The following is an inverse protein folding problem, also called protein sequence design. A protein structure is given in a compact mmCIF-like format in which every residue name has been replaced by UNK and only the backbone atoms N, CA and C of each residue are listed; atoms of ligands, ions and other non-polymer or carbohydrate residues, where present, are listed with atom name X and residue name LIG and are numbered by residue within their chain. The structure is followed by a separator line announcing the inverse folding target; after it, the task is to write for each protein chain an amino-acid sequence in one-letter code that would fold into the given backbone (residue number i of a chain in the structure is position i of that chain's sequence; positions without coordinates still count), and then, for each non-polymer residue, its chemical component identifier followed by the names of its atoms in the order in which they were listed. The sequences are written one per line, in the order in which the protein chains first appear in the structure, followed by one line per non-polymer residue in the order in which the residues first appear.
data_IF_792507319341
#
_entry.id   IF_792507319341
#
_cell.length_a   1.000
_cell.length_b   1.000
_cell.length_c   1.000
_cell.angle_alpha   90.00
_cell.angle_beta   90.00
_cell.angle_gamma   90.00
#
_symmetry.space_group_name_H-M   'P 1'
#
loop_
_entity.id
_entity.type
_entity.pdbx_description
1 polymer ?
#
# COMPACT_ATOMS: atom_id res chain seq x y z
N UNK A 1 -19.25 -18.46 -7.31
CA UNK A 1 -17.96 -19.10 -6.96
C UNK A 1 -17.12 -18.04 -5.95
N UNK A 2 -16.62 -17.74 -5.13
CA UNK A 2 -15.60 -17.25 -4.31
C UNK A 2 -14.79 -16.80 -5.39
N UNK A 3 -14.47 -15.41 -5.95
CA UNK A 3 -13.27 -14.65 -6.75
C UNK A 3 -11.77 -15.46 -5.88
N UNK A 4 -11.24 -16.01 -6.40
CA UNK A 4 -9.81 -16.40 -5.40
C UNK A 4 -9.20 -15.39 -5.75
N UNK A 5 -9.19 -14.51 -6.76
CA UNK A 5 -7.93 -13.46 -6.91
C UNK A 5 -8.47 -11.81 -5.78
N UNK A 6 -7.16 -11.90 -5.43
CA UNK A 6 -7.34 -10.68 -4.67
C UNK A 6 -7.16 -9.17 -5.70
N UNK A 7 -6.30 -9.42 -6.82
CA UNK A 7 -6.04 -8.43 -8.07
C UNK A 7 -6.14 -9.43 -9.30
N UNK A 8 -6.62 -8.80 -10.40
CA UNK A 8 -6.41 -9.46 -11.73
C UNK A 8 -6.45 -7.92 -13.21
N UNK A 9 -5.42 -8.13 -13.53
CA UNK A 9 -5.13 -7.52 -14.79
C UNK A 9 -5.91 -8.45 -15.90
N UNK A 10 -6.68 -7.82 -17.04
CA UNK A 10 -7.17 -8.06 -18.13
C UNK A 10 -6.48 -7.18 -19.70
N UNK A 11 -5.80 -7.91 -20.31
CA UNK A 11 -5.64 -6.91 -21.42
C UNK A 11 -5.28 -5.23 -21.00
N UNK A 12 -4.78 -5.08 -20.02
CA UNK A 12 -4.17 -3.62 -19.43
C UNK A 12 -3.26 -3.25 -20.25
N UNK A 13 -3.33 -2.19 -20.64
CA UNK A 13 -2.24 -1.08 -21.13
C UNK A 13 -2.41 0.43 -20.53
N UNK A 14 -1.52 0.79 -20.75
CA UNK A 14 -1.41 2.39 -19.94
C UNK A 14 -0.10 3.13 -20.40
N UNK A 15 -0.41 4.51 -20.61
CA UNK A 15 0.32 5.38 -21.10
C UNK A 15 0.76 6.21 -20.57
N UNK A 16 1.73 7.03 -20.24
CA UNK A 16 1.62 8.08 -19.24
C UNK A 16 1.19 9.41 -19.60
N UNK A 17 0.76 10.56 -20.02
CA UNK A 17 -0.14 11.77 -20.85
C UNK A 17 1.24 12.59 -21.24
N UNK A 18 2.55 12.22 -20.85
CA UNK A 18 3.31 13.04 -21.64
C UNK A 18 4.70 12.32 -21.99
N UNK A 19 4.07 11.21 -22.53
CA UNK A 19 4.81 9.73 -23.34
C UNK A 19 4.17 9.36 -24.61
N UNK A 20 4.54 8.95 -25.72
CA UNK A 20 3.88 8.49 -26.82
C UNK A 20 4.28 6.92 -26.79
N UNK A 21 4.86 6.14 -25.49
CA UNK A 21 5.33 5.00 -25.86
C UNK A 21 4.43 4.52 -24.60
N UNK A 22 3.75 3.20 -24.47
CA UNK A 22 3.24 2.82 -23.45
C UNK A 22 3.85 1.69 -22.67
N UNK A 23 3.56 2.08 -20.91
CA UNK A 23 4.55 1.42 -20.02
C UNK A 23 4.37 0.22 -19.85
N UNK A 24 2.88 -0.12 -20.33
CA UNK A 24 1.91 -1.63 -20.06
C UNK A 24 1.29 -1.88 -21.21
N UNK A 25 1.50 -2.76 -21.95
CA UNK A 25 0.99 -2.85 -23.19
C UNK A 25 0.43 -4.54 -23.17
N UNK A 26 -0.88 -4.75 -23.03
CA UNK A 26 -1.70 -5.54 -22.91
C UNK A 26 -1.35 -6.59 -21.86
N UNK A 27 -0.89 -6.51 -20.84
CA UNK A 27 -0.89 -7.09 -19.74
C UNK A 27 -1.78 -7.95 -19.03
N UNK A 28 -1.75 -9.40 -19.14
CA UNK A 28 -2.86 -9.90 -18.16
C UNK A 28 -2.00 -10.69 -17.04
N UNK A 29 -2.64 -10.62 -15.41
CA UNK A 29 -1.98 -11.66 -14.84
C UNK A 29 -2.83 -11.47 -14.02
N UNK A 30 -3.19 -12.78 -12.98
CA UNK A 30 -4.30 -12.79 -11.38
C UNK A 30 -2.87 -12.65 -10.29
N UNK A 31 -3.48 -12.21 -8.98
CA UNK A 31 -2.98 -12.28 -7.60
C UNK A 31 -3.86 -13.13 -7.02
N UNK A 32 -3.26 -14.10 -5.87
CA UNK A 32 -4.48 -14.89 -5.71
C UNK A 32 -4.49 -14.33 -4.00
N UNK A 33 -5.47 -14.19 -3.29
CA UNK A 33 -6.19 -13.65 -2.33
C UNK A 33 -4.96 -14.23 -1.13
N UNK A 34 -4.64 -13.65 0.18
CA UNK A 34 -3.43 -13.97 0.85
C UNK A 34 -2.35 -14.46 0.30
N UNK A 35 -1.88 -14.42 -0.76
CA UNK A 35 -0.67 -14.64 -1.49
C UNK A 35 0.22 -14.10 -0.80
N UNK A 36 1.72 -14.02 -0.74
CA UNK A 36 2.62 -13.07 -0.99
C UNK A 36 3.07 -13.12 -2.53
N UNK A 37 3.26 -11.85 -3.43
CA UNK A 37 3.69 -12.38 -4.51
C UNK A 37 4.32 -10.83 -4.92
N UNK A 38 5.76 -11.64 -5.62
CA UNK A 38 6.60 -9.94 -5.82
C UNK A 38 6.71 -9.74 -7.36
N UNK A 39 7.18 -8.27 -7.26
CA UNK A 39 6.80 -8.04 -9.25
C UNK A 39 8.31 -7.66 -9.55
N UNK A 40 8.67 -8.80 -9.80
CA UNK A 40 10.74 -8.57 -10.44
C UNK A 40 10.48 -7.95 -11.83
N UNK A 41 11.51 -7.34 -11.73
CA UNK A 41 12.13 -6.40 -13.61
C UNK A 41 13.10 -5.49 -13.22
N UNK A 42 13.73 -5.22 -14.28
CA UNK A 42 14.78 -3.66 -14.62
C UNK A 42 13.75 -2.81 -14.15
N UNK A 43 14.51 -1.52 -13.61
CA UNK A 43 14.38 -0.01 -13.66
C UNK A 43 13.59 0.64 -14.94
N UNK A 44 12.51 1.05 -14.28
CA UNK A 44 12.07 1.16 -15.50
C UNK A 44 10.97 0.32 -16.18
N UNK A 45 10.43 -1.16 -16.26
CA UNK A 45 9.69 -1.80 -16.39
C UNK A 45 7.97 -1.55 -16.27
N UNK A 46 7.66 -0.80 -15.24
CA UNK A 46 6.50 -0.46 -14.87
C UNK A 46 6.29 -0.92 -14.33
N UNK A 47 6.94 -1.80 -12.93
CA UNK A 47 6.29 -1.82 -11.59
C UNK A 47 5.58 -1.08 -10.51
N UNK A 48 6.53 -0.34 -10.68
CA UNK A 48 5.45 0.88 -9.54
C UNK A 48 4.21 1.36 -10.48
N UNK A 49 3.84 1.38 -11.60
CA UNK A 49 3.05 1.82 -12.57
C UNK A 49 1.97 0.70 -12.19
N UNK A 50 2.61 -0.65 -12.29
CA UNK A 50 1.40 -1.57 -11.56
C UNK A 50 0.84 -1.42 -10.44
N UNK A 51 1.89 -0.72 -9.55
CA UNK A 51 1.45 -0.41 -8.01
C UNK A 51 0.28 0.56 -8.10
N UNK A 52 0.57 1.81 -9.14
CA UNK A 52 0.20 2.40 -8.47
C UNK A 52 -1.79 2.52 -9.17
N UNK A 53 -1.99 1.46 -10.64
CA UNK A 53 -2.87 1.22 -11.04
C UNK A 53 -3.76 0.08 -9.75
N UNK A 54 -3.09 -0.46 -9.24
CA UNK A 54 -3.92 -1.23 -7.95
C UNK A 54 -4.12 -0.91 -7.10
N UNK A 55 -4.11 0.36 -6.44
CA UNK A 55 -4.45 1.38 -5.45
C UNK A 55 -5.15 2.41 -6.29
N UNK A 56 -5.29 2.30 -7.49
CA UNK A 56 -6.14 3.65 -8.15
C UNK A 56 -5.65 4.67 -8.49
N UNK A 57 -4.51 4.87 -8.09
CA UNK A 57 -3.83 6.32 -8.52
C UNK A 57 -3.75 6.78 -10.04
N UNK A 58 -3.69 5.47 -9.88
CA UNK A 58 -3.81 5.89 -11.61
C UNK A 58 -4.88 4.57 -12.30
N UNK A 59 -5.45 5.33 -13.54
CA UNK A 59 -6.61 4.41 -14.29
C UNK A 59 -5.86 3.78 -15.17
N UNK A 60 -6.27 2.27 -15.56
CA UNK A 60 -6.11 1.91 -17.29
C UNK A 60 -6.55 2.85 -18.11
N UNK A 61 -5.97 2.62 -19.28
CA UNK A 61 -6.39 3.58 -20.64
C UNK A 61 -7.67 2.60 -21.40
N UNK A 62 -8.49 4.09 -21.80
CA UNK A 62 -9.48 3.03 -21.81
C UNK A 62 -9.78 2.49 -23.33
N UNK A 63 -8.85 1.94 -24.21
CA UNK A 63 -8.82 1.09 -25.50
C UNK A 63 -8.29 -0.12 -24.97
N UNK A 64 -9.14 -1.55 -25.92
CA UNK A 64 -8.98 -2.59 -26.07
C UNK A 64 -9.06 -3.67 -24.78
N UNK A 65 -10.30 -3.05 -23.97
CA UNK A 65 -10.97 -3.59 -22.74
C UNK A 65 -10.31 -4.04 -21.99
N UNK A 66 -9.47 -3.07 -21.31
CA UNK A 66 -8.72 -3.06 -20.71
C UNK A 66 -9.21 -3.07 -19.24
N UNK A 67 -8.92 -3.69 -18.46
CA UNK A 67 -10.14 -4.16 -17.19
C UNK A 67 -8.63 -4.33 -15.97
N UNK A 68 -8.96 -3.68 -14.66
CA UNK A 68 -8.27 -4.22 -13.48
C UNK A 68 -9.61 -4.46 -12.66
N UNK A 69 -9.20 -5.42 -12.00
CA UNK A 69 -10.14 -5.63 -11.45
C UNK A 69 -9.70 -6.21 -9.47
N UNK A 70 -9.99 -5.43 -8.44
CA UNK A 70 -9.37 -5.33 -7.16
C UNK A 70 -10.57 -5.74 -5.91
N UNK A 71 -10.05 -7.20 -5.80
CA UNK A 71 -11.45 -7.92 -4.44
C UNK A 71 -12.38 -8.15 -4.97
N UNK A 72 -12.76 -8.52 -6.60
CA UNK A 72 -13.73 -8.31 -7.28
C UNK A 72 -14.60 -7.05 -7.70
N UNK A 73 -14.20 -6.29 -7.52
CA UNK A 73 -14.50 -4.89 -7.87
C UNK A 73 -13.68 -4.70 -9.31
N UNK A 74 -14.33 -3.96 -10.14
CA UNK A 74 -13.94 -3.41 -11.47
C UNK A 74 -13.44 -1.78 -11.16
N UNK A 75 -11.81 -1.40 -11.28
CA UNK A 75 -11.41 -0.14 -11.03
C UNK A 75 -11.66 0.79 -12.40
N UNK A 76 -12.52 1.72 -11.87
CA UNK A 76 -13.01 2.94 -12.18
C UNK A 76 -13.13 4.01 -11.56
N UNK A 77 -13.66 5.47 -12.28
CA UNK A 77 -13.88 6.46 -11.17
C UNK A 77 -14.98 6.60 -10.01
N UNK A 78 -16.30 5.70 -10.13
CA UNK A 78 -16.87 5.25 -9.05
C UNK A 78 -16.72 4.36 -8.55
N UNK A 79 -16.04 3.49 -8.49
CA UNK A 79 -15.47 2.19 -7.47
C UNK A 79 -14.19 2.57 -6.85
N UNK A 80 -13.06 3.73 -7.51
CA UNK A 80 -11.69 3.70 -7.06
C UNK A 80 -11.72 4.18 -5.54
N UNK A 81 -12.54 5.14 -5.06
CA UNK A 81 -12.71 5.37 -3.34
C UNK A 81 -12.85 3.30 -2.02
N UNK A 82 -13.89 3.03 -2.56
CA UNK A 82 -13.75 1.79 -2.33
C UNK A 82 -12.29 1.03 -2.38
N UNK A 83 -11.54 0.98 -3.10
CA UNK A 83 -10.43 0.21 -3.77
C UNK A 83 -9.50 0.83 -2.87
N UNK A 84 -9.31 2.16 -2.68
CA UNK A 84 -8.21 2.64 -2.01
C UNK A 84 -8.51 2.48 -0.43
N UNK A 85 -9.65 2.57 -0.26
CA UNK A 85 -10.02 1.41 1.34
C UNK A 85 -9.37 0.52 1.84
N UNK A 86 -9.31 -0.46 0.78
CA UNK A 86 -9.09 -1.55 0.49
C UNK A 86 -7.23 -2.07 0.73
N UNK A 87 -6.65 -1.29 -0.29
CA UNK A 87 -5.26 -1.18 -0.40
C UNK A 87 -4.69 -0.15 -0.48
N UNK A 88 -3.86 -0.44 0.70
CA UNK A 88 -2.64 0.30 0.98
C UNK A 88 -1.32 0.20 0.32
N UNK A 89 -0.78 1.46 0.15
CA UNK A 89 0.64 1.08 -0.93
C UNK A 89 2.04 1.87 0.55
N UNK A 90 2.91 1.54 0.68
CA UNK A 90 4.01 1.82 0.97
C UNK A 90 4.91 2.44 -0.11
N UNK A 91 5.33 3.82 -0.24
CA UNK A 91 6.14 3.81 -1.37
C UNK A 91 7.65 4.09 -0.93
N UNK A 92 8.64 4.01 -1.55
CA UNK A 92 10.24 4.00 -1.45
C UNK A 92 10.16 5.28 -1.13
N UNK A 93 10.18 5.94 -0.91
CA UNK A 93 10.33 7.22 -0.47
C UNK A 93 9.46 8.27 0.86
N UNK A 94 9.48 7.52 1.38
CA UNK A 94 8.40 8.33 2.97
C UNK A 94 7.79 9.47 3.30
N UNK A 95 9.28 10.52 3.16
CA UNK A 95 8.74 11.76 3.46
C UNK A 95 7.44 12.37 2.65
N UNK A 96 7.74 11.63 0.83
CA UNK A 96 5.95 11.96 0.29
C UNK A 96 4.85 11.65 0.92
N UNK A 97 4.68 10.90 2.12
CA UNK A 97 3.50 10.34 2.42
C UNK A 97 3.10 10.82 3.69
N UNK A 98 3.64 11.98 5.07
CA UNK A 98 3.67 12.35 6.07
C UNK A 98 2.81 13.66 5.71
N UNK A 99 1.68 13.75 6.39
CA UNK A 99 0.83 14.92 5.92
C UNK A 99 0.29 15.33 7.60
N UNK A 100 0.83 14.54 9.13
CA UNK A 100 0.38 14.93 10.00
C UNK A 100 1.72 15.88 10.41
N UNK A 101 0.98 16.48 11.90
CA UNK A 101 2.00 17.60 12.61
C UNK A 101 2.97 16.89 12.92
N UNK A 102 2.34 15.32 14.15
CA UNK A 102 3.13 14.43 15.03
C UNK A 102 3.35 12.98 14.23
N UNK A 103 4.16 12.12 14.84
CA UNK A 103 3.75 10.89 14.36
C UNK A 103 2.70 10.28 14.68
N UNK A 104 2.31 10.61 16.13
CA UNK A 104 0.27 9.83 16.09
C UNK A 104 -0.36 10.56 15.45
N UNK A 105 -0.33 12.10 15.06
CA UNK A 105 -1.54 12.17 14.24
C UNK A 105 -1.20 12.02 12.85
N UNK A 106 0.02 11.58 12.49
CA UNK A 106 0.04 10.88 10.69
C UNK A 106 -0.48 9.32 10.88
N UNK A 107 0.12 8.67 11.94
CA UNK A 107 -0.72 7.25 11.63
C UNK A 107 -2.10 7.23 12.15
N UNK A 108 -3.22 8.82 12.99
CA UNK A 108 -4.16 8.62 12.84
C UNK A 108 -5.10 9.19 11.69
N UNK A 109 -4.72 10.00 10.62
CA UNK A 109 -4.89 10.29 9.80
C UNK A 109 -6.25 9.76 8.83
N UNK A 110 -5.27 8.23 8.81
CA UNK A 110 -6.41 6.81 8.12
C UNK A 110 -7.58 6.78 8.51
N UNK A 111 -7.09 6.99 9.94
CA UNK A 111 -8.82 6.45 10.58
C UNK A 111 -9.83 7.27 10.94
N UNK A 112 -9.27 8.89 10.65
CA UNK A 112 -9.94 10.30 10.75
C UNK A 112 -10.83 10.57 9.43
N UNK A 113 -9.86 9.87 8.57
CA UNK A 113 -10.89 9.52 7.37
C UNK A 113 -12.33 8.55 7.12
N UNK A 114 -11.78 7.64 7.97
CA UNK A 114 -12.97 6.50 8.05
C UNK A 114 -13.74 7.11 9.21
N UNK A 115 -13.70 7.66 9.64
CA UNK A 115 -14.72 8.42 10.90
C UNK A 115 -14.90 7.36 12.49
N UNK A 116 -13.53 7.02 12.77
CA UNK A 116 -13.31 5.97 13.77
C UNK A 116 -12.87 6.95 14.43
N UNK A 117 -13.99 6.75 15.73
CA UNK A 117 -14.17 7.17 16.73
C UNK A 117 -12.81 7.70 17.91
N UNK A 118 -12.41 8.42 18.60
CA UNK A 118 -11.09 9.06 19.62
C UNK A 118 -10.51 7.93 19.88
N UNK A 119 -11.22 7.41 20.96
CA UNK A 119 -10.90 6.42 21.93
C UNK A 119 -10.35 5.24 21.09
N UNK A 120 -11.10 4.60 19.53
CA UNK A 120 -10.36 3.63 19.23
C UNK A 120 -9.61 4.09 19.00
N UNK A 121 -9.36 5.23 17.83
CA UNK A 121 -7.74 5.60 17.21
C UNK A 121 -7.13 5.70 17.77
N UNK A 122 -7.05 6.48 19.29
CA UNK A 122 -6.07 6.31 19.94
C UNK A 122 -5.15 4.88 20.83
N UNK A 123 -6.00 3.92 20.88
CA UNK A 123 -6.00 2.68 20.80
C UNK A 123 -4.96 1.79 19.64
N UNK A 124 -5.81 2.22 18.43
CA UNK A 124 -4.93 2.14 17.43
C UNK A 124 -3.81 2.26 17.41
N UNK A 125 -3.63 3.33 17.10
CA UNK A 125 -2.45 3.85 16.95
C UNK A 125 -1.43 3.52 17.65
N UNK A 126 -1.33 3.99 19.29
CA UNK A 126 -0.65 3.18 19.97
C UNK A 126 0.04 2.09 19.91
N UNK A 127 -1.15 1.20 19.27
CA UNK A 127 -0.80 -0.14 18.68
C UNK A 127 0.23 -0.19 18.00
N UNK A 128 -0.35 -0.06 16.97
CA UNK A 128 0.48 -0.30 15.93
C UNK A 128 1.95 0.40 16.03
N UNK A 129 1.77 1.89 16.21
CA UNK A 129 3.31 2.16 17.08
C UNK A 129 4.59 1.47 17.70
N UNK A 130 3.80 0.60 18.56
CA UNK A 130 4.22 0.07 19.40
C UNK A 130 4.86 -1.59 18.82
N UNK A 131 3.56 -2.30 17.33
CA UNK A 131 4.37 -2.97 16.86
C UNK A 131 5.23 -2.88 16.15
N UNK A 132 5.46 -1.81 15.41
CA UNK A 132 6.86 -1.10 14.44
C UNK A 132 8.01 -0.31 15.58
N UNK A 133 7.84 -0.46 17.00
CA UNK A 133 8.70 0.32 17.43
C UNK A 133 9.21 1.66 17.82
N UNK A 134 8.07 2.01 17.57
CA UNK A 134 8.01 3.76 17.08
C UNK A 134 6.45 4.72 18.36
N UNK A 135 6.63 3.81 19.05
CA UNK A 135 5.92 4.17 20.27
C UNK A 135 6.70 5.89 20.90
N UNK A 136 7.55 5.66 21.41
CA UNK A 136 8.04 6.22 21.90
C UNK A 136 8.16 7.92 21.15
N UNK A 137 8.12 7.50 19.92
CA UNK A 137 7.71 8.94 19.14
C UNK A 137 6.48 9.14 18.97
N UNK A 138 5.71 9.05 19.31
CA UNK A 138 4.64 9.34 19.18
C UNK A 138 4.10 10.76 18.85
N UNK A 139 4.85 11.47 19.65
CA UNK A 139 4.43 13.34 19.45
C UNK A 139 5.75 14.00 18.87
N UNK A 140 6.74 13.16 18.32
CA UNK A 140 7.60 13.84 17.56
C UNK A 140 7.15 14.16 16.32
N UNK A 141 7.74 15.09 16.05
CA UNK A 141 7.78 15.86 14.04
C UNK A 141 8.18 14.84 13.50
N UNK A 142 7.74 14.24 12.43
CA UNK A 142 8.27 13.07 11.13
C UNK A 142 9.40 13.87 10.77
N UNK A 143 9.63 15.03 10.57
CA UNK A 143 10.55 15.65 9.89
C UNK A 143 12.03 15.16 10.69
N UNK A 144 11.77 15.22 12.02
CA UNK A 144 13.00 15.08 13.00
C UNK A 144 13.35 13.05 13.11
N UNK A 145 12.28 12.88 12.12
CA UNK A 145 12.90 11.38 12.32
C UNK A 145 14.12 10.82 11.17
N UNK A 146 14.73 9.81 11.66
CA UNK A 146 15.77 9.16 10.37
C UNK A 146 14.79 8.52 9.29
N UNK A 147 15.49 7.99 7.66
CA UNK A 147 14.98 7.60 6.88
C UNK A 147 14.04 6.35 7.39
N UNK A 148 14.78 5.21 8.10
CA UNK A 148 14.35 4.16 8.78
C UNK A 148 13.00 3.90 9.75
N UNK A 149 12.85 4.97 10.77
CA UNK A 149 12.19 5.71 11.50
C UNK A 149 10.75 5.71 10.61
N UNK A 150 10.52 6.54 9.69
CA UNK A 150 10.01 7.82 8.67
C UNK A 150 9.76 6.15 8.24
N UNK A 151 10.12 5.69 7.67
CA UNK A 151 9.75 3.94 6.66
C UNK A 151 8.73 3.28 7.86
N UNK A 152 9.12 3.00 9.17
CA UNK A 152 8.12 2.18 10.21
C UNK A 152 7.12 3.16 10.58
N UNK A 153 7.14 4.31 10.45
CA UNK A 153 5.84 5.29 10.60
C UNK A 153 4.78 4.74 9.11
N UNK A 154 5.57 4.90 8.55
CA UNK A 154 4.36 4.97 6.74
C UNK A 154 3.85 3.86 7.15
N UNK A 155 4.82 2.42 7.52
CA UNK A 155 4.02 1.53 7.53
C UNK A 155 2.86 1.26 8.43
N UNK A 156 3.38 1.73 9.66
CA UNK A 156 2.28 1.57 10.75
C UNK A 156 0.95 2.41 11.03
N UNK A 157 1.00 3.89 9.58
CA UNK A 157 -0.19 4.69 9.07
C UNK A 157 -0.88 3.27 8.21
N UNK A 158 -0.22 2.68 7.67
CA UNK A 158 -1.28 1.54 6.69
C UNK A 158 -1.93 0.71 7.21
N UNK A 159 -0.89 -0.41 8.01
CA UNK A 159 -1.51 -1.29 9.03
C UNK A 159 -2.62 -0.81 10.21
N UNK A 160 -2.75 0.59 10.13
CA UNK A 160 -3.42 1.25 11.20
C UNK A 160 -5.06 0.96 10.51
N UNK A 161 -5.14 1.24 8.86
CA UNK A 161 -6.53 1.11 8.65
C UNK A 161 -6.61 -0.44 8.44
N UNK A 162 -5.81 -1.57 8.59
CA UNK A 162 -6.29 -2.59 8.25
C UNK A 162 -6.68 -3.05 6.66
N UNK A 163 -5.80 -2.71 5.69
CA UNK A 163 -6.12 -2.94 4.43
C UNK A 163 -6.20 -4.06 4.33
N UNK A 164 -6.92 -5.00 3.42
CA UNK A 164 -6.48 -6.45 2.53
C UNK A 164 -5.49 -6.81 1.54
N UNK A 165 -5.24 -5.36 0.63
CA UNK A 165 -4.04 -5.47 0.22
C UNK A 165 -3.06 -4.57 1.00
N UNK A 166 -1.78 -4.86 0.92
CA UNK A 166 -0.58 -3.85 0.95
C UNK A 166 0.71 -4.60 -0.27
N UNK A 167 0.87 -3.26 -0.68
CA UNK A 167 1.82 -3.00 -1.59
C UNK A 167 2.89 -2.30 -1.34
N UNK A 168 4.16 -3.15 -1.24
CA UNK A 168 5.66 -2.77 -0.43
C UNK A 168 6.72 -2.41 -1.99
N UNK A 169 6.27 -1.12 -1.97
CA UNK A 169 7.19 -0.83 -3.47
C UNK A 169 8.50 -0.06 -2.77
N UNK A 170 9.49 -1.02 -3.22
CA UNK A 170 10.85 -0.83 -2.28
C UNK A 170 10.83 -0.58 -1.15
N UNK A 171 9.92 0.24 -0.42
CA UNK A 171 9.53 0.27 1.04
C UNK A 171 10.27 0.01 2.36
N UNK A 172 11.17 -1.20 2.25
CA UNK A 172 12.16 -2.01 3.06
C UNK A 172 13.87 -1.47 2.65
N UNK A 173 13.93 -0.65 1.78
CA UNK A 173 15.27 -0.63 1.17
C UNK A 173 15.93 0.23 2.07
N UNK A 174 15.65 1.16 3.02
CA UNK A 174 15.67 1.98 3.61
C UNK A 174 16.35 1.63 4.89
N UNK A 175 15.49 0.43 5.57
CA UNK A 175 15.39 -0.01 6.82
C UNK A 175 16.90 -1.17 7.14
N UNK A 176 17.74 -0.20 8.34
CA UNK A 176 18.39 -1.28 8.84
C UNK A 176 17.99 -2.54 8.80
N UNK A 177 18.96 -3.54 8.80
CA UNK A 177 18.55 -5.64 9.35
C UNK A 177 17.65 -5.95 9.95
N UNK A 178 17.77 -5.04 11.10
CA UNK A 178 16.61 -5.98 12.47
C UNK A 178 15.24 -4.83 12.24
N UNK A 179 14.97 -3.61 11.62
CA UNK A 179 14.25 -3.00 11.43
C UNK A 179 13.40 -3.48 10.26
N UNK A 180 14.24 -3.90 9.28
CA UNK A 180 13.37 -4.98 8.50
C UNK A 180 12.93 -6.32 8.75
N UNK A 181 13.39 -7.19 9.55
CA UNK A 181 12.93 -8.01 9.85
C UNK A 181 11.60 -8.04 11.25
N UNK A 182 11.78 -6.79 11.33
CA UNK A 182 10.39 -6.44 12.65
C UNK A 182 9.18 -6.62 12.03
N UNK A 183 9.31 -5.52 10.63
CA UNK A 183 8.01 -4.99 9.98
C UNK A 183 8.18 -6.37 8.99
N UNK A 184 8.86 -7.07 8.37
CA UNK A 184 8.37 -8.15 7.86
C UNK A 184 7.57 -9.48 8.60
N UNK A 185 8.32 -9.87 9.80
CA UNK A 185 7.77 -10.15 10.99
C UNK A 185 6.04 -10.10 11.19
N UNK A 186 5.69 -8.81 11.35
CA UNK A 186 4.34 -8.55 11.73
C UNK A 186 3.43 -8.37 9.93
N UNK A 187 4.37 -8.09 8.78
CA UNK A 187 3.50 -8.00 7.51
C UNK A 187 3.36 -9.98 7.48
N UNK A 188 4.04 -10.49 7.95
CA UNK A 188 3.83 -12.24 8.10
C UNK A 188 2.64 -12.34 8.79
N UNK A 189 2.65 -11.58 9.85
CA UNK A 189 1.93 -12.53 11.18
C UNK A 189 0.01 -11.76 10.36
N UNK A 190 0.21 -10.89 10.07
CA UNK A 190 -1.11 -10.21 9.59
C UNK A 190 -1.91 -11.22 8.46
N UNK A 191 -0.70 -11.28 7.30
CA UNK A 191 -1.22 -12.06 6.46
C UNK A 191 -1.56 -13.39 6.49
N UNK A 192 -0.77 -14.00 7.79
CA UNK A 192 -1.55 -15.31 8.67
C UNK A 192 -2.95 -15.38 9.49
N UNK A 193 -3.22 -14.19 9.92
CA UNK A 193 -4.58 -13.87 10.64
C UNK A 193 -5.11 -13.59 10.34
N UNK A 194 -4.96 -12.67 8.98
CA UNK A 194 -6.42 -11.49 8.61
C UNK A 194 -6.22 -11.95 6.86
N UNK A 195 -5.64 -13.06 6.57
CA UNK A 195 -5.64 -13.26 5.35
C UNK A 195 -5.32 -11.96 3.93
N UNK A 196 -4.29 -11.44 4.58
CA UNK A 196 -3.80 -10.04 3.77
C UNK A 196 -2.78 -10.72 2.77
N UNK A 197 -3.31 -9.99 1.70
CA UNK A 197 -2.45 -10.16 0.21
C UNK A 197 -1.32 -9.04 0.32
N UNK A 198 -0.41 -9.85 0.29
CA UNK A 198 0.88 -8.86 -0.05
C UNK A 198 1.49 -8.85 -1.41
N UNK A 199 2.04 -7.46 -1.93
CA UNK A 199 2.37 -7.28 -3.28
C UNK A 199 3.99 -6.72 -2.85
N UNK A 200 4.87 -7.18 -3.13
CA UNK A 200 6.28 -6.65 -3.13
C UNK A 200 7.23 -6.44 -4.38
N UNK A 201 7.85 -5.06 -4.62
CA UNK A 201 8.89 -4.24 -5.41
C UNK A 201 9.95 -4.61 -5.15
#
# INVERSE_FOLDING_TARGET
MPVDSAVEFKDVSFTYPDTKKAILDQISFKIKRGSWTSLIGHNGSGKSTISKLINGLLLPDSANNSRITVLGMTLNQKTVWDVREKVGIVFQNPDNQFVGATVGDDVAFGLENRAVPREQMVKIVRKVLADVGMLDYIDAEPANLSGGQKQRVAIAGILAVEPKIIILDESTSMLDPKGREQVLKIIKHLKKEKNLTVISI
#
